data_IF_208072492330
#
_entry.id   IF_208072492330
#
_cell.length_a   1.000
_cell.length_b   1.000
_cell.length_c   1.000
_cell.angle_alpha   90.00
_cell.angle_beta   90.00
_cell.angle_gamma   90.00
#
_symmetry.space_group_name_H-M   'P 1'
#
loop_
_entity.id
_entity.type
_entity.pdbx_description
1 polymer ?
#
# COMPACT_ATOMS: atom_id res chain seq x y z
N UNK A 1 -10.74 6.89 -19.49
CA UNK A 1 -9.59 5.23 -18.43
C UNK A 1 -9.84 4.66 -18.87
N UNK A 2 -9.54 3.67 -19.25
CA UNK A 2 -9.54 1.98 -19.38
C UNK A 2 -9.33 1.42 -17.47
N UNK A 3 -10.19 1.14 -16.85
CA UNK A 3 -10.41 0.51 -15.61
C UNK A 3 -9.89 -0.96 -15.91
N UNK A 4 -9.48 -1.26 -14.90
CA UNK A 4 -8.27 -2.44 -14.54
C UNK A 4 -9.70 -3.29 -13.09
N UNK A 5 -10.40 -2.98 -12.69
CA UNK A 5 -10.70 -3.45 -11.69
C UNK A 5 -11.42 -5.38 -12.09
N UNK A 6 -12.06 -5.75 -13.25
CA UNK A 6 -12.11 -7.33 -13.12
C UNK A 6 -10.78 -8.08 -13.32
N UNK A 7 -9.65 -7.81 -13.20
CA UNK A 7 -8.46 -7.87 -13.62
C UNK A 7 -7.87 -8.32 -11.94
N UNK A 8 -7.60 -6.91 -11.35
CA UNK A 8 -7.32 -7.01 -9.75
C UNK A 8 -8.34 -7.41 -8.67
N UNK A 9 -9.80 -7.24 -8.93
CA UNK A 9 -10.48 -8.09 -8.09
C UNK A 9 -10.41 -9.67 -8.40
N UNK A 10 -10.21 -10.16 -9.41
CA UNK A 10 -9.12 -11.90 -9.66
C UNK A 10 -7.95 -11.69 -9.41
N UNK A 11 -6.98 -10.93 -9.47
CA UNK A 11 -5.93 -11.24 -9.08
C UNK A 11 -5.70 -11.03 -7.69
N UNK A 12 -6.53 -9.78 -6.80
CA UNK A 12 -6.55 -9.79 -5.08
C UNK A 12 -7.28 -11.22 -4.89
N UNK A 13 -8.44 -11.50 -5.40
CA UNK A 13 -8.65 -12.95 -5.13
C UNK A 13 -8.18 -14.40 -4.99
N UNK A 14 -7.08 -14.45 -5.35
CA UNK A 14 -5.94 -15.47 -6.00
C UNK A 14 -5.24 -15.50 -5.15
N UNK A 15 -4.55 -14.01 -4.55
CA UNK A 15 -3.38 -13.86 -3.71
C UNK A 15 -4.27 -14.60 -2.52
N UNK A 16 -4.76 -13.89 -1.70
CA UNK A 16 -5.45 -13.90 -1.13
C UNK A 16 -6.39 -15.68 -0.85
N UNK A 17 -5.93 -16.42 -1.58
CA UNK A 17 -6.52 -17.91 -1.62
C UNK A 17 -8.04 -18.25 -1.80
N UNK A 18 -9.09 -17.07 -2.23
CA UNK A 18 -10.14 -17.36 -1.95
C UNK A 18 -11.43 -17.80 -2.84
N UNK A 19 -12.24 -18.38 -2.96
CA UNK A 19 -13.19 -18.95 -3.46
C UNK A 19 -14.27 -17.53 -4.21
N UNK A 20 -14.62 -17.93 -5.28
CA UNK A 20 -15.73 -16.61 -5.45
C UNK A 20 -17.02 -16.51 -4.58
N UNK A 21 -17.17 -17.55 -3.90
CA UNK A 21 -18.42 -17.98 -3.22
C UNK A 21 -17.82 -17.12 -1.58
N UNK A 22 -16.45 -17.77 -1.05
CA UNK A 22 -16.00 -17.13 -0.15
C UNK A 22 -16.30 -15.80 -0.27
N UNK A 23 -15.52 -14.72 -1.31
CA UNK A 23 -15.50 -13.27 -1.32
C UNK A 23 -17.27 -12.96 -1.13
N UNK A 24 -18.03 -13.59 -2.27
CA UNK A 24 -19.72 -13.26 -2.43
C UNK A 24 -20.09 -13.40 -0.80
N UNK A 25 -19.59 -14.59 0.13
CA UNK A 25 -20.12 -14.20 1.74
C UNK A 25 -19.57 -13.46 2.27
N UNK A 26 -18.31 -13.08 2.33
CA UNK A 26 -17.99 -11.71 3.39
C UNK A 26 -18.37 -10.70 2.96
N UNK A 27 -18.80 -10.14 1.62
CA UNK A 27 -19.27 -8.80 1.31
C UNK A 27 -20.48 -9.02 1.00
N UNK A 28 -21.31 -10.01 2.02
CA UNK A 28 -22.93 -10.31 1.47
C UNK A 28 -23.67 -9.72 0.31
N UNK A 29 -23.15 -10.34 -0.99
CA UNK A 29 -23.40 -10.67 -2.11
C UNK A 29 -23.48 -12.00 -2.80
N UNK A 30 -24.39 -11.94 -4.19
CA UNK A 30 -24.49 -13.67 -4.78
C UNK A 30 -23.33 -14.01 -5.21
N UNK A 31 -22.60 -15.31 -5.19
CA UNK A 31 -21.40 -15.38 -6.15
C UNK A 31 -21.52 -15.20 -7.62
N UNK A 32 -22.77 -15.26 -8.40
CA UNK A 32 -23.03 -14.86 -9.45
C UNK A 32 -22.56 -13.45 -9.65
N UNK A 33 -22.75 -12.44 -8.54
CA UNK A 33 -22.53 -11.30 -8.59
C UNK A 33 -21.18 -11.04 -9.13
N UNK A 34 -19.88 -11.46 -7.92
CA UNK A 34 -18.89 -11.40 -8.23
C UNK A 34 -18.23 -12.40 -9.19
N UNK A 35 -18.41 -13.24 -9.98
CA UNK A 35 -18.26 -13.79 -11.07
C UNK A 35 -18.39 -12.81 -12.27
N UNK A 36 -19.67 -12.07 -12.26
CA UNK A 36 -19.65 -11.09 -13.58
C UNK A 36 -18.83 -10.27 -13.25
N UNK A 37 -18.47 -9.67 -12.03
CA UNK A 37 -17.63 -8.53 -11.95
C UNK A 37 -16.08 -8.94 -12.48
N UNK A 38 -15.41 -10.51 -11.68
CA UNK A 38 -14.30 -10.64 -12.05
C UNK A 38 -14.20 -10.72 -13.80
N UNK A 39 -15.49 -10.96 -14.26
CA UNK A 39 -15.33 -11.57 -16.12
C UNK A 39 -15.87 -10.36 -16.64
N UNK A 40 -15.79 -9.18 -15.59
CA UNK A 40 -16.28 -7.48 -16.31
C UNK A 40 -17.68 -7.69 -17.33
N UNK A 41 -18.54 -8.62 -16.90
CA UNK A 41 -19.58 -8.24 -17.24
C UNK A 41 -20.29 -7.14 -16.70
N UNK A 42 -20.13 -6.89 -15.47
CA UNK A 42 -20.78 -6.09 -15.00
C UNK A 42 -19.90 -5.35 -13.62
N UNK A 43 -20.17 -4.11 -13.21
CA UNK A 43 -19.47 -3.39 -12.04
C UNK A 43 -19.79 -3.83 -11.11
N UNK A 44 -18.91 -4.13 -9.49
CA UNK A 44 -19.75 -3.33 -8.43
C UNK A 44 -20.35 -2.08 -8.41
N UNK A 45 -20.97 -1.69 -7.37
CA UNK A 45 -20.97 -0.14 -6.52
C UNK A 45 -20.03 0.05 -5.71
N UNK A 46 -20.81 1.33 -5.67
CA UNK A 46 -19.43 1.92 -4.66
C UNK A 46 -19.55 1.25 -3.20
N UNK A 47 -20.67 1.36 -2.82
CA UNK A 47 -20.71 0.07 -1.49
C UNK A 47 -19.98 -0.83 -1.48
N UNK A 48 -20.14 -1.86 -2.53
CA UNK A 48 -19.41 -3.31 -2.66
C UNK A 48 -17.88 -3.08 -2.91
N UNK A 49 -17.35 -2.11 -4.02
CA UNK A 49 -16.07 -1.40 -3.85
C UNK A 49 -15.85 -1.24 -2.95
N UNK A 50 -16.28 -0.73 -1.58
CA UNK A 50 -15.43 -0.17 -0.73
C UNK A 50 -15.37 -1.75 0.47
N UNK A 51 -16.05 -2.09 -0.01
CA UNK A 51 -16.33 -3.19 0.98
C UNK A 51 -14.83 -4.56 0.72
N UNK A 52 -15.08 -4.80 -1.08
CA UNK A 52 -13.80 -5.29 -1.55
C UNK A 52 -12.47 -4.77 -1.03
N UNK A 53 -12.13 -3.41 -1.53
CA UNK A 53 -11.07 -2.61 -0.71
C UNK A 53 -10.60 -3.05 0.62
N UNK A 54 -12.02 -2.79 1.69
CA UNK A 54 -11.32 -3.38 2.71
C UNK A 54 -11.31 -5.04 3.43
N UNK A 55 -11.56 -5.46 2.68
CA UNK A 55 -11.23 -7.20 2.56
C UNK A 55 -10.22 -7.68 2.45
N UNK A 56 -9.81 -6.98 1.38
CA UNK A 56 -8.68 -7.12 0.63
C UNK A 56 -7.29 -6.38 1.10
N UNK A 57 -7.92 -5.47 2.31
CA UNK A 57 -6.74 -4.48 2.75
C UNK A 57 -5.79 -3.49 1.73
N UNK A 58 -6.91 -2.94 0.82
CA UNK A 58 -5.96 -2.33 -0.32
C UNK A 58 -6.92 -0.92 -0.85
N UNK A 59 -6.39 0.09 -1.74
CA UNK A 59 -6.61 1.21 -1.32
C UNK A 59 -8.09 0.95 -2.23
N UNK A 60 -9.34 1.69 -2.47
CA UNK A 60 -10.22 1.95 -3.66
C UNK A 60 -9.52 2.33 -4.69
N UNK A 61 -8.83 2.75 -5.18
CA UNK A 61 -7.86 3.46 -5.88
C UNK A 61 -7.09 2.65 -6.94
N UNK A 62 -6.01 1.55 -5.82
CA UNK A 62 -5.60 0.52 -6.63
C UNK A 62 -6.61 -0.44 -7.10
N UNK A 63 -7.51 -0.55 -6.21
CA UNK A 63 -8.54 -1.83 -6.16
C UNK A 63 -9.24 -1.29 -8.27
N UNK A 64 -9.29 -0.36 -8.14
CA UNK A 64 -9.66 -0.22 -9.27
C UNK A 64 -8.89 0.09 -10.57
N UNK A 65 -7.82 1.11 -10.34
CA UNK A 65 -6.56 1.37 -11.59
C UNK A 65 -5.53 0.74 -11.21
N UNK A 66 -5.13 -0.03 -10.54
CA UNK A 66 -3.87 -0.41 -10.41
C UNK A 66 -3.69 -1.35 -11.96
N UNK A 67 -2.50 -1.11 -12.69
CA UNK A 67 -1.88 -1.74 -13.78
C UNK A 67 -0.67 -2.49 -13.59
N UNK A 68 -0.83 -3.66 -13.22
CA UNK A 68 0.32 -4.43 -12.90
C UNK A 68 1.75 -4.53 -14.02
N UNK A 69 1.27 -4.11 -15.56
CA UNK A 69 2.46 -3.97 -16.15
C UNK A 69 2.98 -2.25 -16.28
N UNK A 70 2.53 -1.55 -15.16
CA UNK A 70 2.91 -0.49 -15.29
C UNK A 70 4.00 -0.34 -14.00
N UNK A 71 3.55 -1.67 -13.26
CA UNK A 71 4.29 -1.46 -11.67
C UNK A 71 5.28 -2.80 -11.69
N UNK A 72 6.01 -3.07 -12.93
CA UNK A 72 6.78 -3.76 -12.99
C UNK A 72 6.61 -5.71 -12.61
N UNK A 73 5.12 -5.93 -12.91
CA UNK A 73 4.56 -7.20 -12.43
C UNK A 73 4.36 -6.83 -10.69
N UNK A 74 4.79 -6.09 -10.01
CA UNK A 74 4.38 -6.14 -8.18
C UNK A 74 2.93 -6.03 -8.24
N UNK A 75 2.87 -6.98 -7.28
CA UNK A 75 1.38 -7.09 -6.67
C UNK A 75 0.74 -5.84 -6.34
N UNK A 76 -0.42 -5.55 -5.66
CA UNK A 76 -1.58 -4.55 -5.42
C UNK A 76 -1.02 -4.26 -3.77
N UNK A 77 -0.20 -3.06 -3.32
CA UNK A 77 0.20 -3.25 -2.01
C UNK A 77 -0.92 -3.06 -0.99
N UNK A 78 -0.82 -3.36 0.13
CA UNK A 78 -1.73 -2.80 1.03
C UNK A 78 -2.21 -1.40 0.98
N UNK A 79 -3.75 -1.50 1.90
CA UNK A 79 -3.57 0.16 2.09
C UNK A 79 -2.49 0.89 2.69
N UNK A 80 -2.66 1.86 2.41
CA UNK A 80 -1.51 3.16 3.25
C UNK A 80 -0.30 2.45 2.98
N UNK A 81 0.14 1.74 1.98
CA UNK A 81 2.07 1.11 1.89
C UNK A 81 1.85 1.45 0.58
N UNK A 82 3.25 2.11 0.31
CA UNK A 82 3.20 2.49 -1.05
C UNK A 82 4.68 2.00 -1.32
N UNK A 83 4.77 1.36 -2.66
CA UNK A 83 6.15 1.38 -3.86
C UNK A 83 6.40 2.47 -4.42
N UNK A 84 7.37 3.29 -4.60
CA UNK A 84 7.34 4.32 -5.35
C UNK A 84 8.31 4.22 -6.88
N UNK A 85 8.51 2.72 -6.87
CA UNK A 85 9.39 2.10 -7.91
C UNK A 85 11.00 2.03 -7.30
N UNK A 86 11.83 1.52 -8.20
CA UNK A 86 13.50 1.79 -7.71
C UNK A 86 14.16 2.89 -8.76
N UNK A 87 14.96 3.44 -7.37
CA UNK A 87 15.88 4.70 -7.54
C UNK A 87 17.16 4.59 -8.00
N UNK A 88 18.11 4.71 -8.95
CA UNK A 88 19.57 4.72 -8.90
C UNK A 88 19.76 5.29 -7.82
N UNK A 89 21.16 5.22 -7.32
CA UNK A 89 22.21 5.79 -6.41
C UNK A 89 23.28 7.06 -7.39
N UNK A 90 22.99 7.95 -7.74
CA UNK A 90 24.10 8.89 -8.69
C UNK A 90 25.44 9.11 -8.09
N UNK A 91 26.29 9.82 -8.99
CA UNK A 91 27.95 9.29 -9.25
C UNK A 91 28.40 10.35 -7.48
N UNK A 92 27.53 10.44 -6.27
CA UNK A 92 28.12 11.43 -5.40
C UNK A 92 27.01 10.83 -4.15
N UNK A 93 26.53 9.05 -4.22
CA UNK A 93 26.01 8.69 -3.28
C UNK A 93 24.39 9.19 -3.14
N UNK A 94 24.38 10.33 -4.17
CA UNK A 94 22.68 11.22 -4.24
C UNK A 94 21.70 10.12 -4.46
N UNK A 95 20.55 9.77 -3.78
CA UNK A 95 19.26 9.34 -3.85
C UNK A 95 18.22 10.36 -4.17
N UNK A 96 17.46 10.58 -5.28
CA UNK A 96 16.58 11.20 -5.82
C UNK A 96 15.04 11.19 -5.22
N UNK A 97 14.49 11.42 -4.19
CA UNK A 97 13.19 11.09 -3.83
C UNK A 97 12.19 11.09 -4.57
N UNK A 98 11.27 10.21 -5.35
CA UNK A 98 10.59 10.05 -6.39
C UNK A 98 9.37 11.36 -5.95
N UNK A 99 8.88 12.04 -7.12
CA UNK A 99 7.81 13.12 -6.98
C UNK A 99 6.67 12.21 -6.04
N UNK A 100 6.17 11.69 -6.57
CA UNK A 100 4.89 10.75 -5.96
C UNK A 100 4.88 10.37 -4.27
N UNK A 101 6.38 10.41 -3.72
CA UNK A 101 6.50 10.09 -2.87
C UNK A 101 7.04 11.36 -2.08
N UNK A 102 7.29 12.24 -2.26
CA UNK A 102 7.01 13.74 -2.00
C UNK A 102 5.55 14.35 -1.51
N UNK A 103 5.06 14.22 -2.56
CA UNK A 103 3.70 14.68 -2.83
C UNK A 103 2.94 13.91 -1.26
N UNK A 104 3.32 12.73 -1.12
CA UNK A 104 2.31 12.23 -0.12
C UNK A 104 2.93 11.67 1.23
N UNK A 105 4.39 12.32 1.31
CA UNK A 105 4.49 12.15 2.86
C UNK A 105 5.02 13.64 3.32
N UNK A 106 4.75 14.67 2.14
CA UNK A 106 4.66 16.54 1.73
C UNK A 106 6.08 16.59 2.75
N UNK A 107 7.27 16.17 1.46
CA UNK A 107 8.78 16.34 1.58
C UNK A 107 8.96 17.49 0.52
N UNK A 108 9.48 19.19 1.54
CA UNK A 108 9.86 20.27 0.48
C UNK A 108 11.15 20.61 1.08
N UNK A 109 11.52 21.65 0.03
CA UNK A 109 12.79 21.78 -0.30
C UNK A 109 13.47 22.40 0.86
N UNK A 110 14.33 22.04 2.20
CA UNK A 110 14.38 22.17 3.21
C UNK A 110 14.05 21.58 4.40
N UNK A 111 13.49 20.44 4.63
CA UNK A 111 12.95 19.54 5.27
C UNK A 111 14.14 18.87 5.58
N UNK A 112 14.26 18.56 6.85
CA UNK A 112 15.44 17.38 7.38
C UNK A 112 14.61 16.47 7.60
N UNK A 113 15.14 14.95 6.99
CA UNK A 113 15.17 13.79 7.05
C UNK A 113 16.09 13.00 7.74
N UNK A 114 15.87 11.98 8.46
CA UNK A 114 16.59 11.32 9.49
C UNK A 114 16.73 10.17 8.36
N UNK A 115 18.25 9.49 8.04
CA UNK A 115 18.40 8.10 8.11
C UNK A 115 18.90 7.32 9.12
N UNK A 116 17.82 6.42 9.14
CA UNK A 116 18.28 5.04 9.66
C UNK A 116 18.94 3.74 9.24
N UNK A 117 19.84 3.18 9.83
CA UNK A 117 20.00 1.84 9.50
C UNK A 117 20.60 0.86 10.13
N UNK A 118 19.93 -0.38 9.60
CA UNK A 118 19.99 -1.69 10.02
C UNK A 118 20.80 -2.41 9.64
N UNK A 119 21.84 -2.95 10.52
CA UNK A 119 23.38 -3.92 9.70
C UNK A 119 22.67 -5.17 10.20
N UNK A 120 21.94 -5.89 10.67
CA UNK A 120 21.10 -6.98 10.65
C UNK A 120 21.25 -7.67 9.46
N UNK A 121 22.21 -8.82 8.74
CA UNK A 121 21.83 -9.20 8.19
C UNK A 121 20.85 -10.12 7.18
N UNK A 122 20.13 -10.37 8.13
CA UNK A 122 18.24 -10.52 7.72
C UNK A 122 17.53 -9.40 7.19
N UNK A 123 17.78 -8.05 8.12
CA UNK A 123 16.80 -7.00 7.67
C UNK A 123 17.91 -5.76 7.08
N UNK A 124 18.98 -5.89 6.83
CA UNK A 124 19.99 -4.87 6.78
C UNK A 124 19.23 -3.92 5.45
N UNK A 125 19.16 -2.72 5.94
CA UNK A 125 19.04 -1.73 5.30
C UNK A 125 18.82 0.06 5.86
N UNK A 126 18.51 0.41 5.20
CA UNK A 126 18.02 2.08 5.49
C UNK A 126 16.99 2.55 5.47
N UNK A 127 16.02 2.97 6.32
CA UNK A 127 15.22 3.66 6.38
C UNK A 127 15.16 5.28 6.64
N UNK A 128 14.26 5.94 5.69
CA UNK A 128 14.03 7.50 6.06
C UNK A 128 12.91 8.02 6.58
N UNK A 129 12.56 8.78 7.41
CA UNK A 129 11.78 9.69 7.81
C UNK A 129 11.92 10.81 8.37
N UNK A 130 10.84 11.45 7.85
CA UNK A 130 11.04 13.59 8.69
C UNK A 130 11.34 13.49 10.09
N UNK A 131 12.60 14.27 10.38
CA UNK A 131 12.87 14.27 11.59
C UNK A 131 11.88 14.99 12.77
N UNK A 132 10.83 15.61 12.42
CA UNK A 132 9.66 15.96 13.22
C UNK A 132 8.95 14.65 13.51
N UNK A 133 8.21 13.96 12.58
CA UNK A 133 7.30 12.60 13.10
C UNK A 133 8.45 11.20 13.71
N UNK A 134 9.74 11.32 13.31
CA UNK A 134 10.62 10.71 14.36
C UNK A 134 10.46 10.79 15.74
N UNK A 135 10.94 12.40 15.97
CA UNK A 135 10.97 13.24 17.37
C UNK A 135 9.85 12.97 18.33
N UNK A 136 8.84 12.79 17.45
CA UNK A 136 7.08 12.99 18.09
C UNK A 136 7.05 11.75 18.38
N UNK A 137 7.36 10.48 17.64
CA UNK A 137 7.21 9.08 17.72
C UNK A 137 8.39 8.74 19.00
N UNK A 138 9.26 9.32 19.04
CA UNK A 138 10.20 8.45 20.16
C UNK A 138 9.79 9.21 21.58
N UNK A 139 9.33 10.44 21.43
CA UNK A 139 8.13 11.23 22.83
C UNK A 139 7.74 10.04 23.42
N UNK A 140 6.58 9.61 22.54
CA UNK A 140 5.63 9.01 23.15
C UNK A 140 6.30 7.68 23.43
N UNK A 141 7.18 6.41 23.28
CA UNK A 141 8.21 5.77 23.55
C UNK A 141 8.84 5.94 24.55
N UNK A 142 9.45 7.27 24.93
CA UNK A 142 10.31 7.56 26.06
C UNK A 142 8.84 7.19 27.43
N UNK A 143 7.81 8.24 26.85
CA UNK A 143 6.98 8.36 27.71
C UNK A 143 5.90 6.86 28.67
N UNK A 144 6.01 6.12 27.34
CA UNK A 144 5.60 5.28 27.36
C UNK A 144 6.25 4.09 28.57
N UNK A 145 8.03 4.07 28.50
CA UNK A 145 8.60 3.19 29.02
C UNK A 145 8.53 3.77 30.67
N UNK A 146 8.49 5.05 30.82
CA UNK A 146 8.17 5.73 32.42
C UNK A 146 7.75 5.13 32.88
N UNK A 147 6.01 5.14 32.49
CA UNK A 147 4.83 4.75 32.93
C UNK A 147 4.78 3.46 33.51
N UNK A 148 5.63 2.64 32.78
CA UNK A 148 5.61 1.00 32.74
C UNK A 148 6.51 0.71 33.94
N UNK A 149 7.59 1.68 34.75
CA UNK A 149 7.65 1.18 35.96
C UNK A 149 7.83 1.87 36.93
N UNK A 150 6.26 2.43 37.01
CA UNK A 150 5.39 2.88 38.15
C UNK A 150 4.63 1.74 38.46
#
# INVERSE_FOLDING_TARGET
>A
MKNHLSMNLTALRKMNQYTQEEVASRIGVSRQAVAKWENGESAPDVINCNALAEMYNVSLDDLVNYNEKEKDGLAIPPKDKHMFGCVSVGERGQIVIPKKAREIFDIKPGDRLMVLGDEDPERAGIAIVKEDVFMELAAQIMDAVKRGEE
#
